data_IF_694058420188
#
_entry.id   IF_694058420188
#
_cell.length_a   1.000
_cell.length_b   1.000
_cell.length_c   1.000
_cell.angle_alpha   90.00
_cell.angle_beta   90.00
_cell.angle_gamma   90.00
#
_symmetry.space_group_name_H-M   'P 1'
#
loop_
_entity.id
_entity.type
_entity.pdbx_description
1 polymer ?
#
# COMPACT_ATOMS: atom_id res chain seq x y z
N UNK A 1 -28.16 -77.36 61.20
CA UNK A 1 -28.12 -77.79 60.06
C UNK A 1 -27.23 -77.24 59.03
N UNK A 2 -25.59 -77.50 59.21
CA UNK A 2 -25.15 -78.38 58.03
C UNK A 2 -25.17 -77.69 56.94
N UNK A 3 -23.91 -76.81 56.16
CA UNK A 3 -22.79 -77.77 56.03
C UNK A 3 -22.95 -78.04 54.08
N UNK A 4 -22.48 -76.80 53.02
CA UNK A 4 -21.27 -76.63 53.14
C UNK A 4 -21.24 -76.35 51.73
N UNK A 5 -20.15 -75.31 50.99
CA UNK A 5 -19.36 -75.16 50.28
C UNK A 5 -19.63 -74.50 48.88
N UNK A 6 -18.53 -73.53 48.27
CA UNK A 6 -17.84 -73.38 47.23
C UNK A 6 -18.14 -72.81 46.44
N UNK A 7 -18.02 -71.94 45.11
CA UNK A 7 -16.71 -71.35 44.93
C UNK A 7 -16.67 -70.76 43.47
N UNK A 8 -16.19 -69.24 43.56
CA UNK A 8 -15.92 -68.84 42.06
C UNK A 8 -16.65 -68.16 40.94
N UNK A 9 -16.72 -66.92 40.87
CA UNK A 9 -16.54 -66.47 39.51
C UNK A 9 -17.47 -66.00 38.06
N UNK A 10 -17.45 -64.96 37.60
CA UNK A 10 -17.52 -64.55 35.90
C UNK A 10 -19.07 -63.50 35.70
N UNK A 11 -18.42 -62.39 35.41
CA UNK A 11 -19.49 -61.39 34.80
C UNK A 11 -20.78 -62.07 34.00
N UNK A 12 -21.84 -61.94 33.91
CA UNK A 12 -22.31 -61.12 32.44
C UNK A 12 -22.66 -59.80 32.21
N UNK A 13 -21.81 -58.98 31.24
CA UNK A 13 -21.90 -57.71 30.71
C UNK A 13 -22.51 -57.87 29.50
N UNK A 14 -23.97 -57.50 29.31
CA UNK A 14 -24.68 -57.46 28.21
C UNK A 14 -25.96 -57.50 28.21
N UNK A 15 -26.60 -55.75 28.57
CA UNK A 15 -28.13 -55.72 27.51
C UNK A 15 -27.78 -55.10 26.69
N UNK A 16 -28.32 -55.85 25.58
CA UNK A 16 -28.35 -55.44 24.18
C UNK A 16 -29.81 -54.15 23.83
N UNK A 17 -29.07 -52.96 23.48
CA UNK A 17 -29.91 -52.09 22.34
C UNK A 17 -29.98 -52.65 21.11
N UNK A 18 -31.27 -52.73 21.28
CA UNK A 18 -31.58 -53.00 19.58
C UNK A 18 -31.48 -52.29 18.89
N UNK A 19 -30.36 -51.86 17.65
CA UNK A 19 -29.71 -50.66 16.81
C UNK A 19 -31.09 -50.75 15.72
N UNK A 20 -32.21 -51.37 15.66
CA UNK A 20 -32.58 -51.29 14.14
C UNK A 20 -33.64 -49.60 13.96
N UNK A 21 -34.08 -49.26 14.83
CA UNK A 21 -35.02 -48.12 15.38
C UNK A 21 -34.43 -46.80 14.37
N UNK A 22 -33.14 -46.86 15.07
CA UNK A 22 -32.31 -45.36 14.78
C UNK A 22 -32.06 -44.91 12.84
N UNK A 23 -31.71 -46.03 12.72
CA UNK A 23 -31.50 -46.03 11.07
C UNK A 23 -32.40 -46.66 10.01
N UNK A 24 -33.39 -46.69 10.56
CA UNK A 24 -35.12 -46.75 9.38
C UNK A 24 -36.18 -45.24 9.37
N UNK A 25 -35.59 -44.11 10.60
CA UNK A 25 -36.27 -42.92 10.46
C UNK A 25 -35.57 -42.06 10.16
N UNK A 26 -33.79 -42.05 10.20
CA UNK A 26 -33.11 -41.48 9.39
C UNK A 26 -32.30 -41.40 8.02
N UNK A 27 -31.90 -42.69 7.48
CA UNK A 27 -31.90 -43.53 7.25
C UNK A 27 -32.04 -43.20 5.38
N UNK A 28 -33.58 -43.24 5.03
CA UNK A 28 -33.96 -42.67 3.57
C UNK A 28 -33.94 -41.02 3.92
N UNK A 29 -34.22 -39.89 4.82
CA UNK A 29 -33.94 -38.42 4.01
C UNK A 29 -32.65 -38.13 4.35
N UNK A 30 -31.69 -39.13 4.94
CA UNK A 30 -30.23 -38.53 4.29
C UNK A 30 -29.62 -39.43 3.07
N UNK A 31 -29.85 -40.11 2.62
CA UNK A 31 -29.88 -40.79 1.03
C UNK A 31 -30.23 -39.98 0.35
N UNK A 32 -30.97 -39.48 0.04
CA UNK A 32 -31.65 -38.75 -1.02
C UNK A 32 -30.92 -37.39 -1.08
N UNK A 33 -30.38 -36.73 0.01
CA UNK A 33 -29.82 -35.32 0.14
C UNK A 33 -28.52 -35.76 0.13
N UNK A 34 -27.58 -36.43 0.12
CA UNK A 34 -26.27 -36.66 0.42
C UNK A 34 -25.52 -37.28 -0.77
N UNK A 35 -26.68 -37.98 -1.64
CA UNK A 35 -26.73 -39.06 -3.17
C UNK A 35 -27.06 -38.25 -4.05
N UNK A 36 -27.13 -37.69 -5.18
CA UNK A 36 -27.90 -37.89 -6.36
C UNK A 36 -26.76 -38.84 -7.20
N UNK A 37 -27.26 -40.00 -7.80
CA UNK A 37 -26.71 -40.86 -8.54
C UNK A 37 -26.69 -40.19 -9.96
N UNK A 38 -25.72 -40.36 -10.42
CA UNK A 38 -25.25 -41.44 -11.14
C UNK A 38 -23.61 -41.70 -10.75
N UNK A 39 -22.98 -40.99 -10.01
CA UNK A 39 -20.89 -41.77 -10.19
C UNK A 39 -21.30 -42.61 -8.86
N UNK A 40 -21.68 -43.15 -8.10
CA UNK A 40 -21.67 -43.74 -6.60
C UNK A 40 -22.16 -44.84 -7.23
N UNK A 41 -22.70 -45.39 -8.00
CA UNK A 41 -23.07 -46.78 -8.81
C UNK A 41 -21.99 -47.11 -9.49
N UNK A 42 -21.53 -46.45 -9.98
CA UNK A 42 -19.79 -46.73 -10.67
C UNK A 42 -18.49 -47.06 -9.88
N UNK A 43 -18.81 -46.06 -8.96
CA UNK A 43 -17.64 -46.06 -7.78
C UNK A 43 -17.46 -47.31 -7.19
N UNK A 44 -19.02 -48.45 -6.68
CA UNK A 44 -19.03 -49.25 -6.00
C UNK A 44 -18.72 -50.06 -6.69
N UNK A 45 -19.39 -50.86 -7.95
CA UNK A 45 -18.62 -51.59 -9.33
C UNK A 45 -16.64 -51.35 -8.91
N UNK A 46 -16.33 -49.91 -9.35
CA UNK A 46 -14.71 -50.02 -9.46
C UNK A 46 -14.33 -50.64 -7.91
N UNK A 47 -14.67 -50.32 -7.07
CA UNK A 47 -14.12 -50.88 -6.05
C UNK A 47 -14.31 -52.72 -5.46
N UNK A 48 -15.76 -53.19 -6.39
CA UNK A 48 -15.45 -54.38 -6.21
C UNK A 48 -14.78 -54.79 -7.01
N UNK A 49 -13.68 -54.72 -8.04
CA UNK A 49 -13.53 -55.25 -9.23
C UNK A 49 -11.68 -55.60 -8.74
N UNK A 50 -11.69 -54.42 -7.31
CA UNK A 50 -10.13 -53.92 -7.50
C UNK A 50 -9.82 -55.00 -6.24
N UNK A 51 -10.28 -55.43 -5.44
CA UNK A 51 -10.10 -55.81 -4.00
C UNK A 51 -9.57 -57.28 -4.22
N UNK A 52 -8.38 -57.02 -4.34
CA UNK A 52 -7.70 -58.80 -4.71
C UNK A 52 -7.36 -59.45 -3.24
N UNK A 53 -7.70 -60.65 -3.05
CA UNK A 53 -7.90 -61.08 -1.60
C UNK A 53 -6.54 -61.40 -1.01
N UNK A 54 -6.67 -60.87 0.63
CA UNK A 54 -5.71 -60.70 1.86
C UNK A 54 -3.97 -61.19 1.43
N UNK A 55 -4.09 -62.59 0.35
CA UNK A 55 -2.90 -63.39 0.82
C UNK A 55 -1.83 -63.14 -0.75
N UNK A 56 -1.71 -62.44 -1.47
CA UNK A 56 -0.97 -62.07 -2.58
C UNK A 56 -0.11 -60.89 -2.36
N UNK A 57 1.37 -61.01 -2.52
CA UNK A 57 2.07 -59.95 -2.33
C UNK A 57 1.94 -58.68 -3.69
N UNK A 58 1.98 -57.98 -3.57
CA UNK A 58 1.86 -56.83 -4.46
C UNK A 58 3.19 -56.37 -5.00
N UNK A 59 3.11 -56.84 -6.37
CA UNK A 59 4.26 -56.57 -7.62
C UNK A 59 4.59 -54.72 -7.49
N UNK A 60 5.59 -54.27 -7.68
CA UNK A 60 6.07 -53.18 -7.50
C UNK A 60 5.82 -52.03 -8.78
N UNK A 61 4.97 -52.37 -9.84
CA UNK A 61 4.82 -51.56 -10.94
C UNK A 61 3.38 -51.43 -10.62
N UNK A 62 2.28 -52.57 -9.55
CA UNK A 62 0.77 -52.57 -9.33
C UNK A 62 1.00 -51.57 -7.83
N UNK A 63 2.08 -51.36 -6.68
CA UNK A 63 2.02 -50.42 -6.06
C UNK A 63 2.14 -49.24 -5.95
N UNK A 64 3.41 -48.93 -7.45
CA UNK A 64 3.16 -47.42 -7.67
C UNK A 64 2.06 -47.10 -8.82
N UNK A 65 1.28 -48.03 -9.87
CA UNK A 65 -0.19 -48.04 -10.08
C UNK A 65 -1.05 -46.94 -9.17
N UNK A 66 -1.18 -48.09 -8.11
CA UNK A 66 -2.16 -47.50 -6.86
C UNK A 66 -1.81 -46.84 -6.28
N UNK A 67 -0.76 -46.48 -6.24
CA UNK A 67 -0.14 -45.38 -5.39
C UNK A 67 -0.04 -44.09 -6.08
N UNK A 68 0.23 -43.92 -7.49
CA UNK A 68 -0.29 -42.95 -8.41
C UNK A 68 -1.80 -42.91 -8.25
N UNK A 69 -2.53 -43.81 -8.34
CA UNK A 69 -4.22 -43.87 -8.66
C UNK A 69 -4.61 -43.07 -7.34
N UNK A 70 -4.20 -43.85 -6.00
CA UNK A 70 -4.74 -43.16 -4.81
C UNK A 70 -3.81 -41.86 -4.41
N UNK A 71 -3.00 -41.73 -5.05
CA UNK A 71 -2.14 -39.93 -5.19
C UNK A 71 -2.96 -38.93 -6.00
N UNK A 72 -3.53 -39.65 -7.26
CA UNK A 72 -4.63 -38.95 -8.21
C UNK A 72 -6.41 -38.73 -7.29
N UNK A 73 -6.94 -39.52 -6.38
CA UNK A 73 -7.93 -39.79 -5.92
C UNK A 73 -7.63 -39.16 -5.04
N UNK A 74 -6.32 -39.04 -3.94
CA UNK A 74 -6.51 -38.78 -2.53
C UNK A 74 -6.77 -37.19 -2.92
N UNK A 75 -8.25 -36.85 -2.24
CA UNK A 75 -9.06 -36.35 -1.14
C UNK A 75 -8.35 -34.54 -0.91
N UNK A 76 -7.94 -34.08 -2.02
CA UNK A 76 -7.80 -32.65 -2.38
C UNK A 76 -8.71 -32.06 -2.55
N UNK A 77 -9.71 -32.38 -3.11
CA UNK A 77 -10.92 -31.96 -3.17
C UNK A 77 -11.86 -31.48 -2.18
N UNK A 78 -12.09 -32.16 -1.42
CA UNK A 78 -13.14 -32.16 0.14
C UNK A 78 -12.43 -31.26 0.67
N UNK A 79 -11.50 -31.16 1.38
CA UNK A 79 -10.29 -29.78 2.05
C UNK A 79 -10.16 -29.06 1.70
N UNK A 80 -9.78 -28.45 -0.12
CA UNK A 80 -9.41 -27.63 -0.73
C UNK A 80 -10.99 -27.22 -0.82
N UNK A 81 -12.01 -27.52 -1.14
CA UNK A 81 -13.31 -27.18 -1.41
C UNK A 81 -13.94 -26.71 0.18
N UNK A 82 -13.90 -27.55 0.99
CA UNK A 82 -14.16 -26.96 2.26
C UNK A 82 -13.44 -25.17 2.78
N UNK A 83 -11.80 -25.56 2.34
CA UNK A 83 -11.47 -24.22 2.72
C UNK A 83 -11.43 -22.83 1.72
N UNK A 84 -11.96 -23.81 0.72
CA UNK A 84 -12.53 -22.24 -0.63
C UNK A 84 -14.07 -22.06 -0.16
N UNK A 85 -14.78 -22.67 0.29
CA UNK A 85 -16.30 -22.32 1.17
C UNK A 85 -16.17 -21.57 2.64
N UNK A 86 -14.68 -21.63 3.09
CA UNK A 86 -14.51 -21.22 4.11
C UNK A 86 -14.48 -19.73 4.27
N UNK A 87 -13.46 -19.18 2.78
CA UNK A 87 -12.50 -18.41 2.51
C UNK A 87 -13.84 -17.50 1.90
N UNK A 88 -15.02 -18.15 1.61
CA UNK A 88 -16.02 -17.59 0.61
C UNK A 88 -16.92 -16.68 1.93
N UNK A 89 -17.67 -17.39 2.96
CA UNK A 89 -17.87 -17.12 4.32
C UNK A 89 -16.78 -16.03 5.11
N UNK A 90 -15.50 -16.52 5.06
CA UNK A 90 -14.68 -15.00 5.58
C UNK A 90 -14.73 -13.74 4.90
N UNK A 91 -15.21 -14.19 3.77
CA UNK A 91 -15.00 -12.79 2.60
C UNK A 91 -16.48 -12.02 2.85
N UNK A 92 -17.71 -12.81 2.99
CA UNK A 92 -18.78 -12.06 3.49
C UNK A 92 -18.77 -11.49 4.78
N UNK A 93 -18.18 -12.40 5.79
CA UNK A 93 -18.22 -11.50 7.08
C UNK A 93 -17.68 -10.12 7.37
N UNK A 94 -16.56 -10.53 6.51
CA UNK A 94 -15.27 -9.33 6.18
C UNK A 94 -16.39 -8.03 5.25
N UNK A 95 -16.67 -8.27 4.52
CA UNK A 95 -17.76 -7.17 3.84
C UNK A 95 -19.20 -6.87 4.68
N UNK A 96 -19.35 -7.34 5.29
CA UNK A 96 -20.96 -6.74 6.55
C UNK A 96 -20.15 -6.39 7.58
N UNK A 97 -19.04 -6.41 7.89
CA UNK A 97 -18.29 -5.61 9.28
C UNK A 97 -17.73 -4.42 8.50
N UNK A 98 -16.81 -4.27 7.32
CA UNK A 98 -16.37 -2.88 6.86
C UNK A 98 -17.37 -2.08 6.51
N UNK A 99 -18.88 -2.84 5.76
CA UNK A 99 -20.08 -1.87 5.63
C UNK A 99 -20.50 -1.74 7.16
N UNK A 100 -20.97 -2.27 7.54
CA UNK A 100 -21.60 -1.72 9.08
C UNK A 100 -20.14 -0.78 10.01
N UNK A 101 -18.94 -0.79 9.75
CA UNK A 101 -18.11 0.40 10.26
C UNK A 101 -18.28 1.48 9.45
N UNK A 102 -18.24 1.68 8.11
CA UNK A 102 -19.03 2.59 7.31
C UNK A 102 -20.14 3.61 7.56
N UNK A 103 -20.71 2.64 8.16
CA UNK A 103 -22.03 2.88 8.32
C UNK A 103 -22.31 3.88 9.65
N UNK A 104 -21.74 3.29 10.87
CA UNK A 104 -21.44 4.08 11.80
C UNK A 104 -20.31 5.28 11.66
N UNK A 105 -19.82 6.00 10.77
CA UNK A 105 -19.15 6.68 10.44
C UNK A 105 -20.29 7.72 9.93
N UNK A 106 -21.02 7.22 8.15
CA UNK A 106 -22.11 8.17 8.40
C UNK A 106 -22.89 8.79 8.87
N UNK A 107 -23.28 8.33 10.44
CA UNK A 107 -24.34 8.70 10.93
C UNK A 107 -23.56 9.52 12.20
N UNK A 108 -22.52 10.29 11.68
CA UNK A 108 -21.95 11.29 12.22
C UNK A 108 -21.19 11.12 13.82
N UNK A 109 -21.09 9.72 13.67
CA UNK A 109 -20.46 8.70 14.93
C UNK A 109 -21.14 9.24 16.48
N UNK A 110 -22.74 9.43 16.20
CA UNK A 110 -23.32 9.11 17.36
C UNK A 110 -24.01 7.68 17.64
N UNK A 111 -24.03 6.83 17.10
CA UNK A 111 -24.53 5.09 17.20
C UNK A 111 -22.92 4.70 17.86
N UNK A 112 -23.11 3.97 18.53
CA UNK A 112 -22.02 3.41 19.60
C UNK A 112 -21.22 3.97 19.70
N UNK A 113 -20.81 5.18 19.28
CA UNK A 113 -19.42 5.72 19.80
C UNK A 113 -19.39 6.28 21.24
N UNK A 114 -18.34 6.05 21.80
CA UNK A 114 -17.86 4.98 22.76
C UNK A 114 -16.44 6.10 23.65
N UNK A 115 -16.09 7.08 22.63
CA UNK A 115 -15.04 7.82 23.15
C UNK A 115 -15.18 8.98 22.05
N UNK A 116 -14.59 10.02 22.42
CA UNK A 116 -14.44 11.75 22.31
C UNK A 116 -12.86 12.00 22.59
N UNK A 117 -12.43 12.42 20.77
CA UNK A 117 -10.99 12.75 20.95
C UNK A 117 -11.08 14.25 20.51
N UNK A 118 -10.11 15.21 21.81
CA UNK A 118 -10.42 16.38 21.50
C UNK A 118 -8.89 16.53 20.50
N UNK A 119 -8.79 17.21 19.54
CA UNK A 119 -7.69 17.67 18.93
C UNK A 119 -8.16 19.48 18.52
N UNK A 120 -7.14 20.55 19.20
CA UNK A 120 -7.20 21.58 18.82
C UNK A 120 -8.68 22.03 19.48
N UNK A 121 -9.08 22.48 18.72
CA UNK A 121 -10.59 23.20 19.07
C UNK A 121 -11.97 22.25 18.21
N UNK A 122 -11.52 21.20 17.54
CA UNK A 122 -12.43 20.25 17.21
C UNK A 122 -12.95 18.93 18.31
N UNK A 123 -13.63 18.47 17.96
CA UNK A 123 -14.02 16.82 18.46
C UNK A 123 -14.52 15.84 17.82
N UNK A 124 -14.16 14.97 17.99
CA UNK A 124 -14.01 13.72 16.85
C UNK A 124 -14.71 12.49 17.88
N UNK A 125 -16.20 12.01 17.28
CA UNK A 125 -16.83 10.97 17.74
C UNK A 125 -16.25 9.59 17.54
N UNK A 126 -15.66 8.99 18.08
CA UNK A 126 -15.07 7.66 17.29
C UNK A 126 -15.48 5.93 18.33
N UNK A 127 -15.32 5.03 17.80
CA UNK A 127 -15.12 3.96 18.43
C UNK A 127 -13.29 3.52 19.04
N UNK A 128 -13.83 3.29 20.36
CA UNK A 128 -12.36 2.44 20.80
C UNK A 128 -11.81 1.51 20.23
N UNK A 129 -12.52 0.26 20.00
CA UNK A 129 -12.46 -0.69 19.24
C UNK A 129 -11.65 -0.71 18.19
N UNK A 130 -12.36 0.01 17.50
CA UNK A 130 -12.02 0.06 15.84
C UNK A 130 -10.64 1.32 15.74
N UNK A 131 -10.60 2.26 16.59
CA UNK A 131 -8.86 3.19 16.85
C UNK A 131 -7.83 2.61 17.49
N UNK A 132 -8.64 1.49 18.50
CA UNK A 132 -7.48 0.67 19.08
C UNK A 132 -6.65 -0.44 17.68
N UNK A 133 -7.31 -1.06 17.08
CA UNK A 133 -7.21 -1.84 15.72
C UNK A 133 -6.44 -1.17 14.67
N UNK A 134 -6.46 0.22 14.55
CA UNK A 134 -5.96 0.82 13.43
C UNK A 134 -5.05 2.13 13.90
N UNK A 135 -4.59 1.94 14.66
CA UNK A 135 -4.27 3.02 15.75
C UNK A 135 -3.13 2.61 16.75
N UNK A 136 -2.16 1.77 16.99
CA UNK A 136 -1.19 1.84 17.54
C UNK A 136 -0.66 2.05 18.68
N UNK A 137 -0.41 3.60 18.72
CA UNK A 137 -0.10 4.49 19.28
C UNK A 137 -1.46 4.76 20.51
N UNK A 138 -2.47 4.65 19.80
CA UNK A 138 -3.81 4.59 20.87
C UNK A 138 -4.48 2.90 21.84
N UNK A 139 -3.69 1.85 21.57
CA UNK A 139 -3.74 0.61 21.72
C UNK A 139 -3.67 0.49 23.45
N UNK A 140 -2.74 0.83 23.97
CA UNK A 140 -2.06 0.91 25.52
C UNK A 140 -2.87 1.75 26.13
N UNK A 141 -3.32 3.00 25.65
CA UNK A 141 -4.01 4.08 26.72
C UNK A 141 -5.46 3.40 26.42
N UNK A 142 -6.04 3.01 25.14
CA UNK A 142 -7.34 2.84 25.24
C UNK A 142 -7.73 1.30 25.62
N UNK A 143 -6.91 0.72 26.18
CA UNK A 143 -7.04 -0.39 26.86
C UNK A 143 -6.89 -0.62 28.82
N UNK A 144 -6.77 0.27 29.30
CA UNK A 144 -7.07 0.37 30.53
C UNK A 144 -8.30 0.79 31.05
N UNK A 145 -8.82 -0.12 32.32
CA UNK A 145 -10.27 -0.32 32.24
C UNK A 145 -10.43 1.34 33.23
N UNK A 146 -11.55 2.30 32.91
CA UNK A 146 -12.37 2.73 34.19
C UNK A 146 -13.63 2.68 33.60
N UNK A 147 -14.38 2.90 34.54
CA UNK A 147 -15.90 2.70 34.92
C UNK A 147 -16.75 2.83 33.23
N UNK A 148 -17.42 1.43 33.13
CA UNK A 148 -18.51 1.04 32.03
C UNK A 148 -19.48 2.41 31.19
N UNK A 149 -19.85 3.60 31.92
CA UNK A 149 -21.37 4.53 31.91
C UNK A 149 -21.04 5.83 31.60
N UNK A 150 -19.19 6.26 31.27
CA UNK A 150 -18.96 7.59 30.74
C UNK A 150 -18.27 7.89 29.05
N UNK A 151 -18.92 8.19 28.37
CA UNK A 151 -17.90 8.59 27.13
C UNK A 151 -16.80 9.20 27.36
N UNK A 152 -15.56 8.53 26.89
CA UNK A 152 -14.39 8.44 27.03
C UNK A 152 -13.38 10.08 26.50
N UNK A 153 -13.10 10.74 27.20
CA UNK A 153 -12.44 12.13 26.67
C UNK A 153 -10.89 11.92 26.47
N UNK A 154 -10.74 11.81 25.36
CA UNK A 154 -8.86 11.81 25.00
C UNK A 154 -8.76 13.14 24.14
N UNK A 155 -7.43 13.84 24.88
CA UNK A 155 -6.84 14.44 24.56
C UNK A 155 -5.98 14.68 23.45
N UNK A 156 -5.79 14.96 22.55
CA UNK A 156 -4.16 14.60 21.69
C UNK A 156 -3.82 16.38 21.09
N UNK A 157 -2.48 16.38 21.59
CA UNK A 157 -1.88 17.88 21.30
C UNK A 157 -0.66 17.48 20.10
N UNK A 158 -0.58 18.50 19.88
CA UNK A 158 0.75 18.53 18.60
C UNK A 158 0.02 17.86 17.04
N UNK A 159 -1.36 17.88 17.13
CA UNK A 159 -1.28 16.90 16.05
C UNK A 159 -2.43 18.12 15.11
N UNK A 160 -2.55 17.79 13.85
CA UNK A 160 -3.30 18.91 12.95
C UNK A 160 -4.99 18.14 13.27
N UNK A 161 -6.15 19.12 13.45
CA UNK A 161 -7.28 17.98 13.37
C UNK A 161 -8.05 18.17 11.95
N UNK A 162 -7.65 18.82 11.11
CA UNK A 162 -7.75 18.60 9.29
C UNK A 162 -6.74 17.14 8.81
N UNK A 163 -5.99 16.73 9.72
CA UNK A 163 -5.14 15.31 9.23
C UNK A 163 -5.74 14.33 9.99
N UNK A 164 -6.07 14.33 11.22
CA UNK A 164 -6.98 13.37 12.02
C UNK A 164 -8.05 13.28 11.31
N UNK A 165 -8.86 13.71 10.57
CA UNK A 165 -10.04 13.95 10.20
C UNK A 165 -9.94 13.03 8.90
N UNK A 166 -8.73 13.26 8.46
CA UNK A 166 -8.57 12.33 7.00
C UNK A 166 -8.06 10.83 7.92
N UNK A 167 -7.25 10.95 8.43
CA UNK A 167 -7.14 9.06 8.93
C UNK A 167 -8.42 8.75 9.75
N UNK A 168 -8.69 9.19 10.31
CA UNK A 168 -11.02 8.74 10.84
C UNK A 168 -11.23 8.42 9.21
N UNK A 169 -11.67 9.16 8.00
CA UNK A 169 -11.98 8.77 7.32
C UNK A 169 -11.62 7.80 6.78
N UNK A 170 -10.39 7.27 6.67
CA UNK A 170 -9.31 6.45 5.78
C UNK A 170 -9.59 5.32 6.50
N UNK A 171 -10.19 5.02 8.66
CA UNK A 171 -10.00 4.42 8.98
C UNK A 171 -11.30 3.63 9.04
N UNK A 172 -12.57 4.43 9.00
CA UNK A 172 -14.06 4.06 8.59
C UNK A 172 -14.44 3.37 7.10
N UNK A 173 -13.53 4.28 6.16
CA UNK A 173 -14.16 3.89 4.77
C UNK A 173 -12.93 3.06 4.11
N UNK A 174 -11.80 3.33 4.52
CA UNK A 174 -10.92 2.68 3.15
C UNK A 174 -10.37 3.68 2.35
N UNK A 175 -10.76 4.71 2.38
CA UNK A 175 -10.82 6.05 0.81
C UNK A 175 -9.30 6.63 1.58
N UNK A 176 -8.43 7.22 0.62
CA UNK A 176 -7.40 7.84 1.05
C UNK A 176 -7.47 8.90 -0.38
N UNK A 177 -7.13 10.49 0.12
CA UNK A 177 -6.93 11.33 -1.18
C UNK A 177 -5.45 12.04 -0.55
N UNK A 178 -4.75 11.45 -1.22
CA UNK A 178 -3.23 12.32 -0.56
C UNK A 178 -3.40 14.04 -1.86
N UNK A 179 -2.86 14.92 -1.41
CA UNK A 179 -2.75 16.14 -2.43
C UNK A 179 -1.16 16.98 -1.90
N UNK A 180 -0.54 17.93 -2.88
CA UNK A 180 0.10 18.24 -1.87
C UNK A 180 -0.04 19.27 -0.56
N UNK A 181 -0.79 19.51 -0.55
CA UNK A 181 -1.34 20.14 0.71
C UNK A 181 -1.19 19.44 2.19
N UNK A 182 -2.05 18.07 1.92
CA UNK A 182 -2.27 17.64 3.33
C UNK A 182 -1.13 16.32 3.02
N UNK A 183 -0.62 15.92 2.39
CA UNK A 183 0.62 15.15 2.10
C UNK A 183 1.47 15.12 3.55
N UNK A 184 2.38 15.87 3.63
CA UNK A 184 3.12 15.85 5.04
C UNK A 184 2.15 16.23 6.15
N UNK A 185 1.20 16.67 6.27
CA UNK A 185 0.68 16.86 7.77
C UNK A 185 0.09 15.97 8.21
N UNK A 186 -0.55 14.57 7.19
CA UNK A 186 -1.18 13.41 7.41
C UNK A 186 0.15 12.56 7.79
N UNK A 187 0.93 12.57 6.58
CA UNK A 187 1.99 11.46 6.45
C UNK A 187 2.77 11.87 8.38
N UNK A 188 3.09 13.04 8.66
CA UNK A 188 3.71 13.18 9.86
C UNK A 188 2.74 12.46 11.44
N UNK A 189 1.21 12.77 11.28
CA UNK A 189 0.11 12.54 12.01
C UNK A 189 0.58 10.43 11.99
N UNK A 190 0.37 10.42 11.05
CA UNK A 190 0.10 8.51 10.64
C UNK A 190 1.79 7.91 11.18
N UNK A 191 2.94 8.77 11.36
CA UNK A 191 3.96 8.16 11.94
C UNK A 191 3.95 8.44 13.14
N UNK A 192 3.11 9.60 13.91
CA UNK A 192 3.07 9.79 14.93
C UNK A 192 2.14 8.84 16.17
N UNK A 193 1.38 8.00 14.96
CA UNK A 193 0.43 7.24 15.36
C UNK A 193 0.69 5.49 14.87
N UNK A 194 2.91 5.86 14.94
CA UNK A 194 3.03 4.72 14.58
C UNK A 194 1.96 3.78 13.32
N UNK A 195 1.30 4.36 12.51
CA UNK A 195 0.95 3.84 11.33
C UNK A 195 1.20 3.49 10.15
N UNK A 196 2.57 2.72 10.31
CA UNK A 196 3.43 2.24 9.31
C UNK A 196 2.71 2.12 7.74
N UNK A 197 1.89 0.89 8.09
CA UNK A 197 1.16 0.43 7.28
C UNK A 197 0.25 1.32 5.81
N UNK A 198 -0.24 2.57 6.67
CA UNK A 198 -0.50 3.53 6.09
C UNK A 198 -0.09 4.86 5.50
N UNK A 199 1.12 4.97 6.62
CA UNK A 199 2.33 5.69 5.82
C UNK A 199 2.68 5.38 4.34
N UNK A 200 3.11 3.56 4.43
CA UNK A 200 4.01 3.49 3.06
C UNK A 200 2.34 2.96 2.04
N UNK A 201 1.11 3.22 2.14
CA UNK A 201 -0.01 3.24 0.98
C UNK A 201 -0.01 4.52 0.74
N UNK A 202 0.19 5.80 1.89
CA UNK A 202 -0.43 6.93 1.63
C UNK A 202 0.41 7.94 0.47
N UNK A 203 2.24 7.31 1.33
CA UNK A 203 2.91 7.58 0.29
C UNK A 203 3.34 6.90 -1.55
N UNK A 204 2.63 5.75 -1.66
CA UNK A 204 2.84 5.15 -2.94
C UNK A 204 1.19 5.53 -3.72
N UNK A 205 0.48 6.24 -2.97
CA UNK A 205 -1.16 6.49 -4.14
C UNK A 205 -0.41 7.78 -4.12
N UNK A 206 0.32 8.79 -3.80
CA UNK A 206 0.97 10.15 -4.17
C UNK A 206 2.03 10.06 -4.92
N UNK A 207 3.09 8.96 -4.80
CA UNK A 207 3.84 8.60 -5.58
C UNK A 207 2.56 8.46 -6.86
N UNK A 208 2.39 7.68 -7.15
CA UNK A 208 1.08 7.14 -8.61
C UNK A 208 0.49 8.73 -9.04
N UNK A 209 0.34 9.63 -8.23
CA UNK A 209 -0.27 10.98 -8.23
C UNK A 209 0.98 11.46 -8.94
N UNK A 210 1.97 12.12 -8.95
CA UNK A 210 2.93 12.27 -9.60
C UNK A 210 3.20 11.85 -10.59
N UNK A 211 3.46 10.70 -11.04
CA UNK A 211 3.70 10.38 -12.39
C UNK A 211 4.89 9.68 -12.32
N UNK A 212 5.38 10.63 -12.71
CA UNK A 212 6.79 10.52 -13.71
C UNK A 212 7.84 10.72 -12.29
N UNK A 213 8.96 10.03 -12.61
CA UNK A 213 10.28 9.64 -11.66
C UNK A 213 10.38 11.02 -11.48
N UNK A 214 10.64 11.61 -12.26
CA UNK A 214 11.46 13.34 -12.19
C UNK A 214 10.18 13.97 -11.38
N UNK A 215 9.12 13.61 -11.23
CA UNK A 215 8.16 14.50 -10.38
C UNK A 215 8.69 14.03 -8.66
N UNK A 216 8.65 13.17 -8.73
CA UNK A 216 8.62 11.90 -7.88
C UNK A 216 10.08 12.37 -6.38
N UNK A 217 10.98 12.43 -7.54
CA UNK A 217 12.53 13.12 -7.11
C UNK A 217 12.35 14.68 -6.88
N UNK A 218 11.84 14.94 -7.52
CA UNK A 218 12.05 16.68 -7.25
C UNK A 218 11.15 17.07 -5.85
N UNK A 219 9.75 16.20 -5.86
CA UNK A 219 9.32 16.62 -4.53
C UNK A 219 9.86 15.85 -3.59
N UNK A 220 10.55 15.17 -3.63
CA UNK A 220 11.59 14.72 -2.21
C UNK A 220 12.67 15.27 -2.00
N UNK A 221 13.16 15.77 -3.26
CA UNK A 221 14.07 17.71 -2.76
C UNK A 221 13.46 18.24 -2.33
N UNK A 222 12.42 18.88 -2.46
CA UNK A 222 11.42 19.81 -2.02
C UNK A 222 11.07 19.42 -0.37
N UNK A 223 10.86 18.34 -0.32
CA UNK A 223 10.94 17.53 1.53
C UNK A 223 12.16 17.74 2.00
N UNK A 224 13.05 17.43 0.99
CA UNK A 224 14.62 17.32 1.87
C UNK A 224 14.97 18.61 2.62
N UNK A 225 14.93 19.66 1.34
CA UNK A 225 15.07 20.89 1.73
C UNK A 225 14.77 21.62 2.72
N UNK A 226 12.79 21.63 2.63
CA UNK A 226 11.98 21.81 3.90
C UNK A 226 12.15 21.72 5.15
N UNK A 227 13.09 20.46 5.08
CA UNK A 227 13.18 20.02 6.66
C UNK A 227 14.96 19.91 6.57
N UNK A 228 15.64 20.77 5.79
CA UNK A 228 16.97 20.66 6.30
C UNK A 228 18.08 19.60 6.13
N UNK A 229 17.16 18.40 5.56
CA UNK A 229 18.00 17.42 5.67
C UNK A 229 19.10 17.08 4.01
N UNK A 230 20.26 18.15 4.55
CA UNK A 230 20.77 18.62 3.95
C UNK A 230 22.23 17.47 2.65
N UNK A 231 22.25 16.21 3.61
CA UNK A 231 22.80 15.06 2.83
C UNK A 231 21.99 14.16 2.02
N UNK A 232 20.72 14.64 2.32
CA UNK A 232 19.47 13.77 1.27
C UNK A 232 19.67 14.95 0.35
N UNK A 233 18.92 16.23 0.16
CA UNK A 233 19.21 16.80 -0.89
C UNK A 233 19.80 17.12 -1.63
N UNK A 234 21.32 17.11 -1.26
CA UNK A 234 22.39 17.17 -2.23
C UNK A 234 22.42 15.65 -3.09
N UNK A 235 22.28 14.41 -2.68
CA UNK A 235 22.32 13.24 -3.49
C UNK A 235 20.72 13.53 -4.21
N UNK A 236 19.77 14.39 -4.02
CA UNK A 236 18.66 14.40 -4.81
C UNK A 236 18.94 15.02 -5.89
N UNK A 237 19.42 16.24 -5.71
CA UNK A 237 19.95 17.43 -6.50
C UNK A 237 20.81 16.52 -8.22
N UNK A 238 21.62 16.04 -7.17
CA UNK A 238 22.25 15.13 -8.27
C UNK A 238 21.75 13.99 -9.15
N UNK A 239 20.46 13.73 -9.00
CA UNK A 239 19.94 12.82 -9.34
C UNK A 239 18.93 13.32 -10.33
N UNK A 240 18.63 14.70 -9.94
CA UNK A 240 17.96 15.63 -10.59
C UNK A 240 18.86 15.81 -11.96
N UNK A 241 19.76 16.46 -12.12
CA UNK A 241 20.63 16.74 -13.13
C UNK A 241 21.16 15.90 -13.52
N UNK A 242 21.60 14.50 -12.83
CA UNK A 242 21.80 13.56 -14.48
C UNK A 242 20.74 12.90 -14.73
N UNK A 243 19.08 13.51 -14.77
CA UNK A 243 18.15 13.26 -15.65
C UNK A 243 17.74 14.57 -15.77
N UNK A 244 18.22 15.43 -15.88
CA UNK A 244 17.95 17.07 -16.58
C UNK A 244 16.82 16.87 -17.72
N UNK A 245 17.30 16.07 -18.70
CA UNK A 245 16.28 16.37 -20.36
C UNK A 245 15.20 15.69 -19.97
N UNK A 246 14.68 14.39 -18.77
CA UNK A 246 13.86 13.86 -18.25
C UNK A 246 12.93 15.02 -17.69
N UNK A 247 13.48 15.85 -16.46
CA UNK A 247 13.19 17.17 -16.09
C UNK A 247 12.47 18.15 -16.80
N UNK A 248 13.53 18.89 -18.00
CA UNK A 248 12.87 19.63 -19.13
C UNK A 248 11.96 19.34 -20.10
N UNK A 249 11.32 18.25 -19.86
CA UNK A 249 10.56 17.69 -20.94
C UNK A 249 9.01 17.40 -19.83
N UNK A 250 9.21 17.45 -18.43
CA UNK A 250 8.10 17.24 -17.78
C UNK A 250 7.66 18.89 -17.34
N UNK A 251 6.58 18.58 -17.07
CA UNK A 251 5.46 19.92 -16.71
C UNK A 251 5.91 20.84 -15.46
N UNK A 252 6.87 20.26 -14.52
CA UNK A 252 7.16 20.66 -13.26
C UNK A 252 8.70 21.88 -13.39
N UNK A 253 9.34 21.61 -14.80
CA UNK A 253 10.59 21.98 -15.10
C UNK A 253 10.21 24.13 -15.31
N UNK A 254 8.93 24.28 -15.55
CA UNK A 254 8.44 25.32 -15.66
C UNK A 254 8.20 26.36 -14.35
N UNK A 255 8.01 24.83 -13.23
CA UNK A 255 7.37 25.38 -11.99
C UNK A 255 8.68 25.52 -10.94
N UNK A 256 9.47 25.40 -11.87
CA UNK A 256 10.50 25.00 -10.54
C UNK A 256 11.28 27.00 -10.11
N UNK A 257 11.58 26.96 -8.89
CA UNK A 257 11.91 28.13 -8.05
C UNK A 257 13.14 28.44 -8.45
N UNK A 258 13.88 29.90 -8.44
CA UNK A 258 15.05 30.00 -8.98
C UNK A 258 15.89 29.53 -7.82
N UNK A 259 16.00 28.82 -6.50
CA UNK A 259 16.79 27.95 -6.06
C UNK A 259 16.81 27.31 -6.18
N UNK A 260 15.94 26.32 -7.04
CA UNK A 260 15.63 24.47 -7.35
C UNK A 260 16.36 24.53 -8.74
N UNK A 261 16.24 25.60 -9.44
CA UNK A 261 16.86 25.76 -11.07
C UNK A 261 18.63 26.00 -10.52
N UNK A 262 18.54 26.80 -9.48
CA UNK A 262 20.33 27.09 -9.84
C UNK A 262 20.74 25.98 -8.91
N UNK A 263 20.58 25.56 -7.72
CA UNK A 263 21.21 24.21 -7.21
C UNK A 263 20.90 23.08 -8.11
N UNK A 264 20.19 22.75 -9.22
CA UNK A 264 20.47 21.60 -10.22
C UNK A 264 21.90 22.00 -11.19
N UNK A 265 21.71 23.36 -11.47
CA UNK A 265 22.23 24.06 -12.72
C UNK A 265 23.89 24.15 -12.13
N UNK A 266 24.15 24.15 -10.56
CA UNK A 266 25.19 24.06 -10.14
C UNK A 266 26.17 22.87 -9.95
N UNK A 267 25.59 21.69 -10.43
CA UNK A 267 25.70 20.19 -10.41
C UNK A 267 27.05 20.16 -11.71
N UNK A 268 28.26 19.50 -11.73
CA UNK A 268 29.07 19.29 -12.20
C UNK A 268 29.38 18.54 -13.33
N UNK A 269 28.18 17.14 -13.11
CA UNK A 269 27.61 16.25 -13.75
C UNK A 269 26.25 16.50 -14.01
N UNK A 270 25.78 16.98 -15.24
CA UNK A 270 24.52 16.97 -15.90
C UNK A 270 23.88 15.86 -16.77
N UNK A 271 22.92 15.40 -16.87
CA UNK A 271 22.67 14.15 -18.01
C UNK A 271 21.59 14.96 -19.12
N UNK A 272 22.75 15.72 -19.61
CA UNK A 272 22.33 16.40 -21.14
C UNK A 272 23.52 16.12 -22.26
N UNK A 273 22.77 15.86 -24.06
CA UNK A 273 23.72 15.84 -24.86
C UNK A 273 24.62 16.99 -24.72
N UNK A 274 24.62 18.09 -24.68
CA UNK A 274 25.32 19.54 -24.69
C UNK A 274 24.79 20.75 -23.62
N UNK A 275 26.35 21.27 -23.15
CA UNK A 275 25.31 22.98 -22.88
C UNK A 275 24.40 23.28 -23.37
N UNK A 276 24.84 23.51 -24.76
CA UNK A 276 23.61 24.09 -25.40
C UNK A 276 21.84 23.76 -25.07
N UNK A 277 21.78 22.52 -24.81
CA UNK A 277 20.70 22.21 -24.28
C UNK A 277 20.27 22.89 -22.17
N UNK A 278 21.01 23.00 -22.02
CA UNK A 278 21.06 23.69 -20.66
C UNK A 278 20.69 25.45 -20.73
N UNK A 279 21.35 25.76 -21.74
CA UNK A 279 21.55 27.24 -22.49
C UNK A 279 19.87 27.58 -22.55
N UNK A 280 18.78 27.14 -23.81
CA UNK A 280 17.89 26.61 -24.00
C UNK A 280 16.92 26.44 -22.92
N UNK A 281 17.08 25.26 -21.84
CA UNK A 281 16.41 25.68 -20.88
C UNK A 281 15.99 26.60 -19.74
N UNK A 282 17.80 27.27 -19.80
CA UNK A 282 17.90 28.81 -19.04
C UNK A 282 16.59 29.98 -20.06
N UNK A 283 16.83 29.66 -20.71
CA UNK A 283 15.73 30.83 -21.47
C UNK A 283 14.44 30.69 -21.45
N UNK A 284 13.73 29.24 -21.82
CA UNK A 284 12.44 28.67 -21.63
C UNK A 284 12.15 29.23 -20.34
N UNK A 285 12.68 28.38 -19.33
CA UNK A 285 12.40 28.77 -17.75
C UNK A 285 12.54 30.40 -17.69
N UNK A 286 12.81 31.47 -17.96
CA UNK A 286 13.19 32.97 -17.79
C UNK A 286 11.82 32.87 -19.07
N UNK A 287 11.83 32.77 -19.82
CA UNK A 287 10.85 33.16 -20.85
C UNK A 287 9.14 32.97 -20.33
N UNK A 288 8.91 31.75 -19.67
CA UNK A 288 7.93 31.77 -19.06
C UNK A 288 7.25 32.82 -18.27
N UNK A 289 7.53 33.72 -17.63
CA UNK A 289 7.61 34.86 -16.63
C UNK A 289 9.13 35.93 -17.25
N UNK A 290 9.01 36.47 -17.75
CA UNK A 290 9.98 37.38 -18.25
C UNK A 290 10.58 38.68 -16.72
N UNK A 291 9.04 39.24 -17.04
CA UNK A 291 9.13 39.86 -16.40
C UNK A 291 9.51 40.08 -14.84
N UNK A 292 9.10 38.75 -14.29
CA UNK A 292 9.79 39.11 -12.83
C UNK A 292 10.71 38.03 -12.35
N UNK A 293 10.95 37.29 -13.85
CA UNK A 293 12.46 36.78 -13.48
C UNK A 293 13.77 37.12 -14.05
N UNK A 294 13.23 38.19 -15.16
CA UNK A 294 14.60 38.89 -15.60
C UNK A 294 15.79 38.67 -14.84
N UNK A 295 15.59 39.35 -13.39
CA UNK A 295 16.37 39.91 -12.22
C UNK A 295 17.28 38.41 -12.26
N UNK A 296 16.74 37.08 -12.38
CA UNK A 296 17.52 36.21 -12.02
C UNK A 296 18.23 35.67 -13.35
N UNK A 297 18.20 36.43 -14.44
CA UNK A 297 19.21 36.11 -15.20
C UNK A 297 20.59 35.92 -15.72
N UNK A 298 21.42 36.66 -15.18
CA UNK A 298 22.44 36.73 -14.78
C UNK A 298 22.96 35.19 -14.07
N UNK A 299 22.49 35.36 -13.19
CA UNK A 299 22.43 34.30 -12.20
C UNK A 299 22.49 32.70 -12.68
N UNK A 300 21.62 32.82 -13.34
CA UNK A 300 21.24 30.81 -13.87
C UNK A 300 22.09 31.33 -15.27
N UNK A 301 21.99 32.24 -15.85
CA UNK A 301 23.30 32.17 -16.94
C UNK A 301 25.04 31.83 -16.74
N UNK A 302 25.65 32.27 -15.27
CA UNK A 302 26.55 32.16 -14.83
C UNK A 302 27.42 30.50 -14.72
N UNK A 303 25.70 29.90 -14.53
CA UNK A 303 26.19 28.55 -14.26
C UNK A 303 26.04 27.78 -15.86
N UNK A 304 26.19 28.55 -16.92
CA UNK A 304 26.21 27.79 -18.45
C UNK A 304 27.36 27.90 -18.56
N UNK A 305 28.17 27.00 -18.79
CA UNK A 305 29.90 26.78 -19.24
C UNK A 305 29.73 26.73 -20.83
N UNK A 306 29.53 28.17 -21.20
CA UNK A 306 29.81 28.57 -22.23
C UNK A 306 31.03 28.22 -23.34
N UNK A 307 32.32 27.83 -22.24
CA UNK A 307 33.74 26.95 -22.88
C UNK A 307 33.45 25.88 -23.42
N UNK A 308 32.42 25.33 -22.79
CA UNK A 308 32.20 23.76 -23.69
C UNK A 308 31.33 23.42 -25.29
N UNK A 309 30.77 24.65 -25.21
CA UNK A 309 30.31 24.91 -26.45
C UNK A 309 30.85 25.06 -27.67
N UNK A 310 31.07 24.89 -28.96
CA UNK A 310 31.76 24.94 -30.28
C UNK A 310 31.29 26.30 -30.57
N UNK A 311 32.47 27.01 -31.75
CA UNK A 311 32.22 28.65 -31.93
C UNK A 311 30.71 28.51 -32.57
N UNK A 312 30.56 27.77 -33.51
CA UNK A 312 29.21 28.02 -34.82
C UNK A 312 27.55 27.56 -33.50
N UNK A 313 27.81 26.81 -32.41
CA UNK A 313 26.99 27.22 -31.28
C UNK A 313 26.86 28.45 -30.61
N UNK A 314 28.35 29.51 -30.23
CA UNK A 314 27.96 30.67 -29.38
C UNK A 314 27.50 31.52 -30.05
N UNK A 315 28.18 31.61 -31.30
CA UNK A 315 27.50 32.34 -32.37
C UNK A 315 26.10 32.18 -32.79
N UNK A 316 24.92 30.98 -32.51
CA UNK A 316 23.77 31.02 -32.54
C UNK A 316 23.22 31.64 -31.12
N UNK A 317 24.17 31.30 -29.97
CA UNK A 317 23.65 32.28 -28.89
C UNK A 317 23.93 33.52 -28.85
N UNK A 318 24.31 34.46 -29.81
CA UNK A 318 24.06 35.96 -30.10
C UNK A 318 22.86 35.94 -30.33
N UNK A 319 22.08 35.10 -31.21
CA UNK A 319 20.53 35.09 -31.77
C UNK A 319 19.82 33.86 -30.91
N UNK A 320 19.47 33.77 -30.04
CA UNK A 320 18.65 32.91 -29.74
C UNK A 320 17.11 32.79 -30.10
N UNK A 321 16.79 31.49 -30.30
CA UNK A 321 15.06 30.81 -30.73
C UNK A 321 14.60 31.40 -30.19
N UNK A 322 14.56 31.82 -28.59
CA UNK A 322 13.79 32.44 -27.87
C UNK A 322 13.99 33.33 -27.10
N UNK A 323 13.41 34.33 -26.52
CA UNK A 323 13.62 35.43 -25.46
C UNK A 323 14.55 36.05 -25.93
N UNK A 324 14.81 36.45 -27.28
CA UNK A 324 15.99 37.76 -27.59
C UNK A 324 16.54 38.80 -26.36
N UNK A 325 15.64 38.81 -25.62
CA UNK A 325 15.80 39.85 -24.81
C UNK A 325 16.99 39.83 -24.30
N UNK A 326 17.28 38.49 -23.41
CA UNK A 326 18.09 38.07 -22.98
C UNK A 326 19.49 38.65 -23.31
N UNK A 327 20.11 38.74 -24.62
CA UNK A 327 21.07 38.88 -25.26
C UNK A 327 21.02 40.64 -25.47
N UNK A 328 20.13 41.39 -24.55
CA UNK A 328 20.46 42.52 -24.21
C UNK A 328 21.08 42.75 -23.31
N UNK A 329 20.82 42.03 -22.15
CA UNK A 329 21.72 42.09 -20.79
C UNK A 329 23.56 42.09 -21.05
N UNK A 330 24.46 43.59 -20.91
CA UNK A 330 25.37 43.36 -21.44
C UNK A 330 26.29 42.22 -20.64
N UNK A 331 26.24 42.00 -19.53
CA UNK A 331 26.83 40.88 -18.91
C UNK A 331 27.00 39.62 -19.70
N UNK A 332 25.55 39.07 -19.79
CA UNK A 332 25.38 38.02 -20.44
C UNK A 332 25.76 37.83 -21.82
N UNK A 333 26.25 39.10 -22.66
CA UNK A 333 27.32 39.48 -23.87
C UNK A 333 28.07 38.96 -23.77
N UNK A 334 28.92 39.67 -22.45
CA UNK A 334 30.13 39.45 -22.14
C UNK A 334 30.64 38.00 -21.71
N UNK A 335 29.76 36.93 -21.28
CA UNK A 335 30.18 35.72 -20.95
C UNK A 335 30.19 35.00 -22.14
N UNK A 336 29.09 35.17 -23.53
CA UNK A 336 29.10 34.36 -24.71
C UNK A 336 30.73 35.14 -25.34
N UNK A 337 30.79 35.91 -25.36
CA UNK A 337 31.99 36.73 -25.96
C UNK A 337 33.66 35.82 -25.90
N UNK A 338 33.32 36.32 -23.84
CA UNK A 338 34.79 35.72 -23.47
C UNK A 338 34.72 33.76 -23.99
N UNK A 339 34.18 33.39 -23.93
CA UNK A 339 33.93 32.09 -24.30
C UNK A 339 34.37 31.62 -25.46
N UNK A 340 34.70 32.80 -26.91
CA UNK A 340 34.81 32.59 -28.14
C UNK A 340 36.44 33.00 -28.09
N UNK A 341 36.92 33.63 -27.03
CA UNK A 341 38.51 33.84 -27.02
C UNK A 341 38.75 32.84 -26.70
#
# INVERSE_FOLDING_TARGET
MEKINKNTTIIPSETKFNTDTYIQVFGNKFKGILFKEPYFGEYLKDVKLNIKPADECWDEKEQQFYTRYFASRRMKTKSDVIKRHLQGVREVQSHKLVNFIKDCYKHNGNIYSDIQIHIDDEVFMAHRLILACFIPFLFHRLSRSERPQETRKLRLTGISAKAFQIIIQYIYTGVVQPTKDNFLTVLETALKFLMNEFAETWMRIYDEILGTTTARILFRYQMAKKFTWNDYSDQLVRVLALSFENLLTSDEFMKLTFEELLDILKQDEMGVESEVVIFIAVLKWLGYEWQERRKYAVSLMNEVRFPFMNEEVLFACFNPPILKEVIAIQEIKNMIADALK
#
